data_IF_024156642795
#
_entry.id   IF_024156642795
#
_cell.length_a   1.000
_cell.length_b   1.000
_cell.length_c   1.000
_cell.angle_alpha   90.00
_cell.angle_beta   90.00
_cell.angle_gamma   90.00
#
_symmetry.space_group_name_H-M   'P 1'
#
loop_
_entity.id
_entity.type
_entity.pdbx_description
1 polymer ?
#
# COMPACT_ATOMS: atom_id res chain seq x y z
N UNK A 1 12.59 -42.89 -11.73
CA UNK A 1 13.07 -41.73 -11.63
C UNK A 1 11.91 -40.50 -12.23
N UNK A 2 11.46 -40.17 -11.28
CA UNK A 2 10.36 -39.10 -11.66
C UNK A 2 9.90 -37.45 -11.47
N UNK A 3 9.63 -36.91 -12.33
CA UNK A 3 10.28 -35.80 -12.16
C UNK A 3 9.24 -35.12 -11.49
N UNK A 4 9.14 -34.80 -10.23
CA UNK A 4 7.96 -33.70 -9.62
C UNK A 4 8.34 -31.99 -10.63
N UNK A 5 6.96 -32.04 -11.59
CA UNK A 5 6.93 -30.36 -11.78
C UNK A 5 6.25 -29.88 -10.73
N UNK A 6 6.67 -28.58 -10.45
CA UNK A 6 6.25 -27.37 -9.11
C UNK A 6 5.60 -26.77 -10.45
N UNK A 7 4.29 -26.83 -10.93
CA UNK A 7 3.94 -25.79 -10.91
C UNK A 7 3.64 -24.75 -10.37
N UNK A 8 3.60 -23.77 -10.18
CA UNK A 8 3.92 -22.40 -9.94
C UNK A 8 2.79 -22.22 -10.09
N UNK A 9 1.62 -21.86 -8.78
CA UNK A 9 0.94 -20.83 -9.11
C UNK A 9 0.20 -19.47 -9.40
N UNK A 10 0.80 -19.07 -10.40
CA UNK A 10 0.99 -17.55 -10.91
C UNK A 10 -0.31 -17.28 -11.27
N UNK A 11 -1.96 -17.55 -11.17
CA UNK A 11 -2.63 -17.06 -11.36
C UNK A 11 -3.32 -16.46 -10.50
N UNK A 12 -3.21 -16.16 -9.08
CA UNK A 12 -4.34 -15.76 -7.90
C UNK A 12 -3.46 -14.25 -7.58
N UNK A 13 -2.13 -13.56 -8.27
CA UNK A 13 -2.19 -12.54 -7.98
C UNK A 13 -2.84 -11.75 -8.89
N UNK A 14 -3.20 -11.60 -10.28
CA UNK A 14 -3.61 -11.22 -10.75
C UNK A 14 -5.38 -10.64 -11.00
N UNK A 15 -5.73 -10.86 -10.01
CA UNK A 15 -7.64 -10.54 -9.58
C UNK A 15 -7.76 -9.60 -8.61
N UNK A 16 -6.81 -9.39 -7.85
CA UNK A 16 -6.83 -8.47 -7.30
C UNK A 16 -6.39 -6.73 -7.00
N UNK A 17 -6.65 -6.15 -8.16
CA UNK A 17 -5.99 -5.03 -8.86
C UNK A 17 -7.43 -4.67 -9.10
N UNK A 18 -8.50 -5.32 -8.94
CA UNK A 18 -10.08 -4.56 -9.30
C UNK A 18 -10.85 -4.09 -8.63
N UNK A 19 -10.25 -3.67 -7.38
CA UNK A 19 -11.72 -3.46 -6.01
C UNK A 19 -10.68 -2.37 -5.00
N UNK A 20 -10.44 -0.90 -5.52
CA UNK A 20 -10.87 0.17 -4.70
C UNK A 20 -11.72 1.36 -5.18
N UNK A 21 -12.87 0.83 -5.89
CA UNK A 21 -13.47 2.18 -6.13
C UNK A 21 -14.82 1.61 -5.35
N UNK A 22 -14.95 2.22 -4.36
CA UNK A 22 -16.14 2.23 -3.71
C UNK A 22 -16.41 3.11 -2.56
N UNK A 23 -16.92 3.90 -3.10
CA UNK A 23 -17.74 5.15 -1.85
C UNK A 23 -18.97 5.10 -1.45
N UNK A 24 -18.43 4.82 -0.03
CA UNK A 24 -19.29 3.97 1.07
C UNK A 24 -20.04 5.87 1.53
N UNK A 25 -21.71 5.67 1.10
CA UNK A 25 -22.60 6.67 1.84
C UNK A 25 -23.07 5.61 2.63
N UNK A 26 -22.69 6.22 4.30
CA UNK A 26 -23.38 6.15 5.89
C UNK A 26 -24.74 6.50 5.61
N UNK A 27 -25.88 5.81 6.36
CA UNK A 27 -26.77 6.16 6.66
C UNK A 27 -26.86 6.19 8.13
N UNK A 28 -27.20 7.45 9.06
CA UNK A 28 -27.43 7.63 10.33
C UNK A 28 -28.19 6.40 11.44
N UNK A 29 -27.70 6.14 12.52
CA UNK A 29 -28.24 5.44 13.39
C UNK A 29 -28.11 6.07 14.12
N UNK A 30 -28.91 6.70 15.70
CA UNK A 30 -29.29 6.70 16.88
C UNK A 30 -29.67 6.18 17.74
N UNK A 31 -28.78 6.20 18.80
CA UNK A 31 -28.91 4.91 19.90
C UNK A 31 -28.93 5.95 21.41
N UNK A 32 -29.64 5.87 21.99
CA UNK A 32 -29.66 6.61 23.41
C UNK A 32 -29.20 5.42 24.30
N UNK A 33 -28.35 6.10 24.99
CA UNK A 33 -28.49 5.72 27.19
C UNK A 33 -27.89 4.32 27.45
N UNK A 34 -27.38 4.51 28.20
CA UNK A 34 -26.92 3.86 29.91
C UNK A 34 -26.05 3.58 30.75
N UNK A 35 -25.79 4.46 31.68
CA UNK A 35 -25.26 3.98 32.98
C UNK A 35 -24.43 3.62 33.29
N UNK A 36 -23.62 4.24 34.60
CA UNK A 36 -21.97 4.26 34.65
C UNK A 36 -21.89 2.65 35.84
N UNK A 37 -21.10 1.91 35.52
CA UNK A 37 -20.52 0.87 36.02
C UNK A 37 -18.48 1.12 35.75
N UNK A 38 -18.31 1.07 37.32
CA UNK A 38 -17.08 1.58 37.15
C UNK A 38 -16.29 0.12 37.27
N UNK A 39 -15.24 0.22 36.29
CA UNK A 39 -14.25 -1.11 36.32
C UNK A 39 -12.85 -0.47 36.03
N UNK A 40 -12.14 -1.70 37.08
CA UNK A 40 -10.87 -1.14 38.14
C UNK A 40 -9.45 -0.61 36.17
N UNK A 41 -8.89 0.03 36.77
CA UNK A 41 -7.73 0.90 36.16
C UNK A 41 -6.84 -0.64 35.67
N UNK A 42 -7.09 -1.33 34.43
CA UNK A 42 -6.32 -2.25 33.94
C UNK A 42 -4.71 -1.13 33.37
N UNK A 43 -3.67 -1.02 33.50
CA UNK A 43 -2.83 -0.88 33.67
C UNK A 43 -2.78 -0.24 31.95
N UNK A 44 -2.70 0.94 31.34
CA UNK A 44 -2.30 0.49 30.07
C UNK A 44 -0.66 0.57 29.90
N UNK A 45 0.23 0.01 29.02
CA UNK A 45 1.06 -0.32 28.59
C UNK A 45 0.92 0.59 27.60
N UNK A 46 1.90 1.35 27.34
CA UNK A 46 2.31 2.08 25.68
C UNK A 46 1.29 2.49 24.89
N UNK A 47 1.34 3.38 24.91
CA UNK A 47 -0.11 4.17 24.06
C UNK A 47 -0.25 3.49 22.35
N UNK A 48 -0.71 2.45 22.01
CA UNK A 48 -1.42 2.05 21.27
C UNK A 48 -2.77 2.25 20.59
N UNK A 49 -2.51 3.34 19.71
CA UNK A 49 -4.23 4.03 18.73
C UNK A 49 -4.33 2.54 17.95
N UNK A 50 -5.27 2.02 17.88
CA UNK A 50 -6.01 0.96 17.35
C UNK A 50 -6.59 1.46 16.04
N UNK A 51 -6.78 3.17 15.45
CA UNK A 51 -7.02 3.20 14.35
C UNK A 51 -6.31 4.04 13.63
N UNK A 52 -6.51 4.17 12.55
CA UNK A 52 -5.47 4.54 11.71
C UNK A 52 -5.28 5.92 11.85
N UNK A 53 -4.33 6.42 11.65
CA UNK A 53 -3.57 7.96 11.94
C UNK A 53 -4.84 8.89 11.08
N UNK A 54 -4.85 10.22 11.23
CA UNK A 54 -5.65 11.21 10.95
C UNK A 54 -5.17 11.08 9.25
N UNK A 55 -5.92 10.78 8.00
CA UNK A 55 -5.93 11.44 6.58
C UNK A 55 -5.42 9.74 6.66
N UNK A 56 -5.46 8.86 7.10
CA UNK A 56 -4.54 7.66 6.12
C UNK A 56 -5.96 6.45 6.02
N UNK A 57 -6.42 5.28 5.65
CA UNK A 57 -7.23 5.10 5.48
C UNK A 57 -6.33 2.98 5.73
N UNK A 58 -7.25 2.32 6.65
CA UNK A 58 -7.00 1.03 6.38
C UNK A 58 -7.59 0.29 5.16
N UNK A 59 -7.25 -0.50 4.48
CA UNK A 59 -8.19 -0.92 3.37
C UNK A 59 -7.30 -2.16 2.34
N UNK A 60 -7.41 -2.69 1.77
CA UNK A 60 -7.41 -3.87 0.78
C UNK A 60 -7.96 -4.59 0.32
N UNK A 61 -7.20 -6.05 0.00
CA UNK A 61 -8.71 -7.20 -0.54
C UNK A 61 -8.97 -7.42 0.71
N UNK A 62 -8.44 -7.70 1.86
CA UNK A 62 -9.21 -8.52 3.22
C UNK A 62 -8.83 -7.58 4.16
N UNK A 63 -9.29 -6.07 4.71
CA UNK A 63 -8.80 -5.05 5.35
C UNK A 63 -9.01 -5.61 6.94
N UNK A 64 -10.22 -6.71 6.52
CA UNK A 64 -10.86 -6.72 7.81
C UNK A 64 -9.87 -8.27 9.29
N UNK A 65 -8.46 -8.46 8.26
CA UNK A 65 -7.64 -9.46 8.71
C UNK A 65 -6.14 -8.83 8.94
N UNK A 66 -6.47 -7.37 8.93
CA UNK A 66 -5.26 -6.55 9.34
C UNK A 66 -5.92 -5.47 10.23
N UNK A 67 -4.68 -4.72 10.98
CA UNK A 67 -4.99 -3.87 11.96
C UNK A 67 -4.35 -2.94 11.99
N UNK A 68 -4.06 -1.42 11.97
CA UNK A 68 -3.21 -0.54 11.91
C UNK A 68 -3.47 0.33 13.27
N UNK A 69 -2.72 0.99 13.39
CA UNK A 69 -2.73 2.43 14.28
C UNK A 69 -1.13 2.91 14.32
N UNK A 70 -0.64 3.49 15.46
CA UNK A 70 0.05 4.65 16.13
C UNK A 70 0.47 3.99 17.65
N UNK A 71 2.36 3.35 17.16
CA UNK A 71 3.07 3.09 18.39
C UNK A 71 3.83 4.36 18.45
N UNK A 72 3.96 4.63 19.90
CA UNK A 72 4.91 5.86 20.63
C UNK A 72 5.37 5.52 21.43
N UNK A 73 6.32 4.04 21.37
CA UNK A 73 7.15 3.89 22.46
C UNK A 73 9.06 4.00 22.07
N UNK A 74 9.64 3.80 23.29
CA UNK A 74 10.79 4.40 22.69
C UNK A 74 11.98 3.54 22.42
N UNK A 75 11.32 2.05 21.62
CA UNK A 75 11.22 0.87 20.58
C UNK A 75 11.78 1.25 19.80
N UNK A 76 10.89 1.82 19.16
CA UNK A 76 10.60 2.40 17.65
C UNK A 76 11.31 3.77 17.61
N UNK A 77 11.36 4.85 18.62
CA UNK A 77 12.16 6.37 18.54
C UNK A 77 11.53 7.24 18.16
N UNK A 78 10.62 7.11 17.30
CA UNK A 78 9.87 8.78 16.48
C UNK A 78 8.55 7.84 16.41
N UNK A 79 7.49 8.31 16.77
CA UNK A 79 6.00 7.96 16.36
C UNK A 79 6.15 7.14 15.52
N UNK A 80 5.25 5.91 15.26
CA UNK A 80 5.27 4.86 13.71
C UNK A 80 4.03 4.31 13.70
N UNK A 81 3.20 4.58 12.52
CA UNK A 81 2.66 4.01 12.26
C UNK A 81 2.59 2.24 11.65
N UNK A 82 1.86 1.25 12.26
CA UNK A 82 1.93 0.02 11.81
C UNK A 82 0.54 -0.29 11.37
N UNK A 83 0.76 -1.43 10.53
CA UNK A 83 -0.04 -2.60 9.98
C UNK A 83 0.79 -4.23 10.25
N UNK A 84 -0.46 -4.81 11.06
CA UNK A 84 -0.51 -5.88 11.29
C UNK A 84 -1.45 -6.49 11.10
N UNK A 85 -1.12 -8.01 10.68
CA UNK A 85 -2.09 -9.46 10.43
C UNK A 85 -2.66 -9.65 11.45
N UNK A 86 -3.97 -9.84 12.04
CA UNK A 86 -4.77 -10.48 12.51
C UNK A 86 -4.07 -11.97 13.00
N UNK A 87 -4.71 -12.68 14.00
CA UNK A 87 -4.35 -13.65 14.24
C UNK A 87 -4.82 -14.98 13.36
N UNK A 88 -4.09 -15.84 12.73
CA UNK A 88 -4.25 -16.85 11.42
C UNK A 88 -3.46 -16.03 10.55
N UNK A 89 -3.59 -17.24 9.51
CA UNK A 89 -2.69 -16.76 7.96
C UNK A 89 -3.61 -15.85 7.14
N UNK A 90 -3.74 -14.66 7.35
CA UNK A 90 -4.70 -13.98 6.27
C UNK A 90 -4.34 -14.46 5.36
N UNK A 91 -5.79 -14.17 4.54
CA UNK A 91 -5.75 -14.46 2.40
C UNK A 91 -5.69 -13.11 2.27
N UNK A 92 -4.89 -12.58 0.80
CA UNK A 92 -5.08 -11.38 0.58
C UNK A 92 -4.07 -10.88 0.98
N UNK A 93 -4.52 -8.90 1.20
CA UNK A 93 -3.61 -8.08 1.53
C UNK A 93 -4.71 -6.83 2.79
N UNK A 94 -3.70 -6.28 3.44
CA UNK A 94 -4.07 -5.10 4.19
C UNK A 94 -2.89 -4.12 3.39
N UNK A 95 -3.54 -2.70 3.76
CA UNK A 95 -2.43 -1.67 3.24
C UNK A 95 -3.09 -0.55 4.17
N UNK A 96 -2.25 0.20 4.56
CA UNK A 96 -2.42 1.32 5.24
C UNK A 96 -1.95 2.07 4.16
N UNK A 97 -3.23 3.35 3.65
CA UNK A 97 -2.98 4.45 2.60
C UNK A 97 -3.65 5.75 2.41
N UNK A 98 -2.86 7.01 2.03
CA UNK A 98 -3.68 7.80 1.53
C UNK A 98 -3.68 7.99 0.93
N UNK A 99 -4.62 8.79 -0.37
CA UNK A 99 -5.12 9.51 -1.72
C UNK A 99 -5.06 10.64 -1.52
N UNK A 100 -4.70 11.59 -2.48
CA UNK A 100 -4.56 13.16 -2.51
C UNK A 100 -4.48 13.36 -4.12
N UNK A 101 -4.99 14.55 -4.12
CA UNK A 101 -5.10 15.13 -5.47
C UNK A 101 -4.28 15.37 -6.15
N UNK A 102 -3.96 15.08 -7.90
CA UNK A 102 -2.53 14.86 -8.56
C UNK A 102 -1.97 16.24 -8.92
N UNK A 103 -2.95 17.61 -8.80
CA UNK A 103 -2.72 18.85 -9.80
C UNK A 103 -1.85 19.46 -8.98
N UNK A 104 -0.81 19.11 -7.88
CA UNK A 104 0.32 20.10 -7.61
C UNK A 104 1.55 19.21 -7.95
N UNK A 105 1.43 17.78 -8.79
CA UNK A 105 2.25 17.11 -8.92
C UNK A 105 2.36 16.85 -10.42
N UNK A 106 1.18 17.19 -11.10
CA UNK A 106 1.15 17.02 -12.40
C UNK A 106 2.35 17.18 -13.17
N UNK A 107 2.88 16.53 -14.23
CA UNK A 107 4.03 16.63 -14.73
C UNK A 107 5.28 16.82 -14.34
N UNK A 108 5.25 16.10 -12.85
CA UNK A 108 6.67 15.88 -12.22
C UNK A 108 6.87 14.61 -11.77
N UNK A 109 8.31 14.71 -11.23
CA UNK A 109 8.31 13.30 -10.87
C UNK A 109 8.05 13.55 -9.28
N UNK A 110 7.80 12.30 -8.56
CA UNK A 110 7.40 12.10 -7.44
C UNK A 110 8.34 11.10 -6.75
N UNK A 111 9.02 11.00 -5.41
CA UNK A 111 9.33 10.05 -4.53
C UNK A 111 8.25 10.07 -3.37
N UNK A 112 7.73 9.09 -2.97
CA UNK A 112 7.05 8.45 -1.91
C UNK A 112 9.01 7.84 -0.97
N UNK A 113 9.09 8.29 0.12
CA UNK A 113 10.68 7.38 0.95
C UNK A 113 9.63 7.17 2.39
N UNK A 114 10.02 6.30 2.78
CA UNK A 114 9.93 6.17 4.43
C UNK A 114 10.64 5.21 5.06
N UNK A 115 10.93 5.18 6.46
CA UNK A 115 11.67 4.06 6.80
C UNK A 115 10.52 3.11 7.26
N UNK A 116 10.89 2.01 6.94
CA UNK A 116 10.39 0.91 7.40
C UNK A 116 10.83 -0.26 8.16
N UNK A 117 10.33 -0.63 9.02
CA UNK A 117 10.58 -2.19 9.80
C UNK A 117 9.98 -2.88 9.64
N UNK A 118 10.50 -4.42 10.08
CA UNK A 118 9.49 -5.62 9.21
C UNK A 118 9.34 -6.50 10.51
N UNK A 119 8.81 -7.18 10.90
CA UNK A 119 8.90 -8.57 12.02
C UNK A 119 7.96 -9.85 11.17
N UNK A 120 8.66 -11.04 11.12
CA UNK A 120 7.88 -12.06 10.83
C UNK A 120 6.66 -12.13 9.18
N UNK A 121 7.32 -11.21 8.42
CA UNK A 121 6.67 -11.05 7.21
C UNK A 121 6.62 -12.40 6.38
N UNK A 122 5.30 -13.15 6.29
CA UNK A 122 5.90 -14.43 5.88
C UNK A 122 5.45 -14.14 4.07
N UNK A 123 4.60 -13.30 3.45
CA UNK A 123 4.78 -13.59 2.18
C UNK A 123 5.53 -11.99 1.62
N UNK A 124 5.08 -10.85 1.91
CA UNK A 124 5.96 -9.96 1.06
C UNK A 124 4.77 -8.59 1.95
N UNK A 125 5.60 -7.61 1.95
CA UNK A 125 5.32 -6.15 2.24
C UNK A 125 6.20 -5.31 1.56
N UNK A 126 6.08 -3.83 1.30
CA UNK A 126 6.11 -3.08 0.67
C UNK A 126 5.67 -1.43 1.01
N UNK A 127 6.04 -0.64 0.64
CA UNK A 127 6.02 1.11 0.02
C UNK A 127 4.97 0.71 -1.47
N UNK A 128 3.96 1.45 -1.67
CA UNK A 128 3.60 1.33 -3.25
C UNK A 128 3.17 3.09 -2.99
N UNK A 129 2.78 2.93 -4.44
CA UNK A 129 2.35 4.47 -4.83
C UNK A 129 1.42 4.05 -5.91
N UNK A 130 0.96 4.38 -6.50
CA UNK A 130 -0.26 4.97 -7.99
C UNK A 130 -0.86 6.06 -8.10
N UNK A 131 -0.61 6.42 -9.25
CA UNK A 131 -1.02 7.35 -10.29
C UNK A 131 -2.60 7.11 -11.17
N UNK A 132 -3.48 7.44 -10.85
CA UNK A 132 -4.73 7.66 -11.38
C UNK A 132 -4.93 9.08 -12.79
N UNK A 133 -5.49 8.78 -13.87
CA UNK A 133 -6.29 9.20 -14.40
C UNK A 133 -7.78 8.98 -14.37
N UNK A 134 -8.77 9.81 -14.08
CA UNK A 134 -9.98 9.41 -13.50
C UNK A 134 -9.99 7.87 -12.98
N UNK A 135 -9.87 6.41 -14.13
CA UNK A 135 -10.51 5.36 -13.64
C UNK A 135 -9.17 4.77 -13.92
N UNK A 136 -8.33 5.40 -14.73
CA UNK A 136 -7.07 4.23 -15.32
C UNK A 136 -6.16 4.99 -14.61
N UNK A 137 -5.82 3.63 -14.19
CA UNK A 137 -3.98 3.57 -13.67
C UNK A 137 -2.92 3.77 -14.05
N UNK A 138 -2.36 4.84 -14.56
CA UNK A 138 -1.32 5.53 -15.01
C UNK A 138 0.04 5.16 -15.12
N UNK A 139 0.30 5.06 -13.48
CA UNK A 139 1.57 4.43 -12.90
C UNK A 139 1.59 3.84 -11.58
N UNK A 140 2.39 2.81 -11.60
CA UNK A 140 1.94 1.77 -10.49
C UNK A 140 3.67 1.42 -10.30
N UNK A 141 3.52 1.41 -8.74
CA UNK A 141 4.89 0.34 -8.19
C UNK A 141 4.01 0.03 -6.83
N UNK A 142 4.39 -1.69 -6.29
CA UNK A 142 4.34 -1.41 -4.76
C UNK A 142 5.19 -2.63 -4.70
N UNK A 143 6.52 -2.34 -5.18
CA UNK A 143 7.97 -2.59 -4.21
C UNK A 143 8.12 -4.36 -4.54
N UNK A 144 6.96 -4.85 -5.23
CA UNK A 144 7.24 -6.72 -5.38
C UNK A 144 8.09 -7.24 -5.94
N UNK A 145 8.86 -6.45 -6.54
CA UNK A 145 10.52 -7.26 -7.48
C UNK A 145 11.67 -6.85 -6.24
N UNK A 146 10.85 -5.87 -4.81
CA UNK A 146 11.83 -5.96 -4.22
C UNK A 146 11.52 -5.99 -2.57
N UNK A 147 10.90 -6.94 -2.59
CA UNK A 147 9.93 -6.86 -1.74
C UNK A 147 10.80 -7.16 -0.23
N UNK A 148 9.80 -6.11 1.11
CA UNK A 148 10.58 -6.63 2.23
C UNK A 148 9.62 -8.35 2.57
N UNK A 149 10.16 -8.96 3.69
CA UNK A 149 10.00 -10.49 3.87
C UNK A 149 10.95 -10.45 5.16
N UNK A 150 10.09 -11.33 5.74
CA UNK A 150 10.99 -11.81 7.41
C UNK A 150 11.16 -10.99 8.39
N UNK A 151 12.01 -10.31 9.07
CA UNK A 151 12.08 -9.47 10.27
C UNK A 151 13.64 -8.80 9.81
N UNK A 152 12.94 -6.82 9.43
CA UNK A 152 14.52 -6.36 9.05
C UNK A 152 13.88 -5.01 9.95
N UNK A 153 15.17 -4.38 10.68
CA UNK A 153 15.51 -3.42 11.12
C UNK A 153 15.34 -2.49 10.40
N UNK A 154 15.42 -1.48 10.36
CA UNK A 154 14.79 0.14 10.14
C UNK A 154 15.53 0.29 8.87
N UNK A 155 15.18 0.53 7.51
CA UNK A 155 15.79 1.17 6.33
C UNK A 155 14.89 1.57 5.85
N UNK A 156 15.41 2.83 5.25
CA UNK A 156 14.87 3.37 4.26
C UNK A 156 14.29 2.81 3.29
N UNK A 157 13.50 3.33 2.34
CA UNK A 157 12.33 2.62 1.01
C UNK A 157 11.72 4.10 0.12
N UNK A 158 11.86 3.71 -0.78
CA UNK A 158 11.41 4.88 -1.98
C UNK A 158 10.74 4.08 -2.98
N UNK A 159 9.50 4.48 -3.30
CA UNK A 159 8.99 4.41 -4.83
C UNK A 159 8.95 6.09 -5.69
N UNK A 160 9.45 5.61 -6.34
CA UNK A 160 9.46 6.83 -7.78
C UNK A 160 8.44 6.47 -9.01
N UNK A 161 7.71 7.98 -8.89
CA UNK A 161 7.12 7.49 -9.99
C UNK A 161 6.88 8.70 -10.97
N UNK A 162 6.54 8.58 -12.26
CA UNK A 162 6.01 10.19 -12.99
C UNK A 162 4.94 10.11 -13.38
N UNK A 163 4.24 11.82 -12.72
CA UNK A 163 3.21 12.16 -12.57
C UNK A 163 2.72 12.51 -13.90
N UNK A 164 1.54 11.91 -15.28
CA UNK A 164 1.21 12.79 -15.95
C UNK A 164 0.99 14.15 -15.52
N UNK A 165 0.89 14.64 -17.02
CA UNK A 165 0.08 16.28 -17.15
C UNK A 165 -1.11 16.16 -16.74
N UNK A 166 -2.02 15.12 -16.61
CA UNK A 166 -3.14 14.91 -16.97
C UNK A 166 -3.92 13.72 -15.98
N UNK A 167 -3.01 13.60 -15.17
CA UNK A 167 -3.13 13.11 -13.34
C UNK A 167 -4.35 13.13 -12.62
N UNK A 168 -5.37 12.79 -12.36
CA UNK A 168 -6.34 13.37 -11.08
C UNK A 168 -5.80 13.05 -10.13
N UNK A 169 -5.24 11.94 -9.77
CA UNK A 169 -4.91 11.49 -8.50
C UNK A 169 -3.75 10.21 -8.35
N UNK A 170 -3.46 10.53 -6.75
CA UNK A 170 -2.50 9.50 -6.71
C UNK A 170 -2.81 9.23 -5.09
N UNK A 171 -2.10 7.84 -4.89
CA UNK A 171 -2.59 6.93 -3.79
C UNK A 171 -1.14 6.12 -3.17
N UNK A 172 -0.76 6.19 -2.11
CA UNK A 172 0.28 5.65 -1.49
C UNK A 172 0.18 5.00 0.10
N UNK A 173 1.02 4.34 -0.11
CA UNK A 173 1.06 3.85 1.69
C UNK A 173 2.16 2.55 1.57
N UNK A 174 1.84 1.85 2.86
CA UNK A 174 2.54 0.37 3.05
C UNK A 174 1.35 -0.84 3.16
N UNK A 175 1.90 -1.78 2.49
CA UNK A 175 1.12 -2.93 2.15
C UNK A 175 1.41 -4.18 2.91
N UNK A 176 0.64 -4.96 3.27
CA UNK A 176 1.26 -6.08 3.80
C UNK A 176 0.54 -7.12 3.48
N UNK A 177 1.19 -8.26 3.07
CA UNK A 177 0.42 -9.77 2.25
C UNK A 177 0.73 -10.74 3.44
N UNK A 178 0.10 -11.61 3.64
CA UNK A 178 0.17 -12.61 4.45
C UNK A 178 0.06 -12.08 5.69
N UNK A 179 0.63 -13.35 6.74
CA UNK A 179 1.24 -12.82 8.27
C UNK A 179 2.34 -12.11 8.34
N UNK A 180 2.50 -11.36 9.68
CA UNK A 180 3.58 -10.39 10.17
C UNK A 180 3.63 -9.01 10.49
N UNK A 181 4.19 -8.33 10.57
CA UNK A 181 3.72 -6.68 10.93
C UNK A 181 4.61 -5.65 10.40
N UNK A 182 4.73 -4.36 10.06
CA UNK A 182 5.09 -3.66 9.53
C UNK A 182 5.04 -2.51 10.26
N UNK A 183 5.86 -1.64 10.45
CA UNK A 183 6.11 -0.39 10.95
C UNK A 183 6.58 0.46 10.18
N UNK A 184 6.42 1.97 9.81
CA UNK A 184 6.81 2.93 8.62
C UNK A 184 6.89 4.46 9.76
N UNK A 185 8.14 5.25 9.60
CA UNK A 185 8.11 6.15 10.00
C UNK A 185 8.75 7.27 9.09
N UNK A 186 9.02 8.26 9.11
CA UNK A 186 9.60 9.03 8.74
C UNK A 186 9.59 9.33 7.20
N UNK A 187 7.87 9.23 6.85
CA UNK A 187 7.30 9.27 5.89
C UNK A 187 7.47 10.60 5.00
N UNK A 188 7.96 10.76 4.22
CA UNK A 188 8.16 11.93 2.99
C UNK A 188 7.49 11.78 1.52
N UNK A 189 7.06 12.92 1.11
CA UNK A 189 6.02 12.82 -0.20
C UNK A 189 6.72 14.17 -1.01
N UNK A 190 7.72 14.06 -2.10
CA UNK A 190 8.80 14.84 -2.77
C UNK A 190 8.97 14.72 -4.52
N UNK A 191 8.90 16.30 -5.10
CA UNK A 191 9.29 16.16 -5.99
C UNK A 191 10.75 16.64 -6.38
N UNK A 192 11.10 15.28 -6.88
CA UNK A 192 12.65 15.04 -7.65
C UNK A 192 13.00 15.54 -9.00
N UNK A 193 14.22 15.46 -9.13
CA UNK A 193 14.05 15.81 -10.37
C UNK A 193 14.78 14.44 -11.52
N UNK A 194 14.45 14.97 -12.58
CA UNK A 194 14.15 13.35 -13.73
C UNK A 194 15.79 13.13 -13.97
N UNK A 195 16.66 12.78 -12.96
CA UNK A 195 17.65 12.01 -12.90
C UNK A 195 17.85 11.03 -11.72
N UNK A 196 16.77 11.43 -10.99
CA UNK A 196 16.66 10.49 -9.96
C UNK A 196 15.52 9.61 -10.91
N UNK A 197 15.96 7.84 -10.80
CA UNK A 197 15.55 7.06 -11.14
C UNK A 197 14.07 6.55 -10.78
N UNK A 198 13.53 5.78 -12.02
CA UNK A 198 11.72 5.58 -11.73
C UNK A 198 11.80 4.13 -11.50
N UNK A 199 11.19 3.72 -10.69
CA UNK A 199 11.11 2.33 -9.64
C UNK A 199 9.90 1.35 -10.30
N UNK A 200 8.93 2.38 -10.33
CA UNK A 200 7.81 1.58 -10.89
C UNK A 200 8.01 1.18 -12.75
N UNK A 201 6.80 0.87 -13.23
CA UNK A 201 6.34 1.32 -14.60
C UNK A 201 5.04 2.35 -14.74
N UNK A 202 5.58 2.89 -15.17
CA UNK A 202 4.92 3.60 -16.31
C UNK A 202 3.58 3.04 -16.91
N UNK A 203 2.52 2.91 -16.92
CA UNK A 203 1.70 1.79 -17.57
C UNK A 203 1.47 1.84 -19.19
N UNK A 204 1.21 3.37 -19.07
CA UNK A 204 1.73 3.73 -20.46
C UNK A 204 3.40 3.76 -21.47
N UNK A 205 3.92 2.95 -21.17
CA UNK A 205 5.60 2.68 -22.28
C UNK A 205 4.46 1.62 -22.81
N UNK A 206 3.61 1.12 -22.98
CA UNK A 206 2.81 0.61 -23.81
C UNK A 206 2.13 1.71 -25.01
N UNK A 207 3.34 1.33 -26.17
CA UNK A 207 2.59 2.64 -27.24
C UNK A 207 1.14 2.07 -27.34
N UNK A 208 0.31 3.30 -27.79
CA UNK A 208 -1.14 3.19 -27.82
C UNK A 208 -1.65 2.05 -29.21
N UNK A 209 -2.43 1.17 -28.74
CA UNK A 209 -2.44 0.01 -29.65
C UNK A 209 -2.36 0.86 -31.18
N UNK A 210 -2.25 0.36 -32.08
CA UNK A 210 -2.42 0.45 -33.41
C UNK A 210 -4.17 0.90 -33.58
N UNK A 211 -4.37 1.78 -34.23
CA UNK A 211 -6.10 1.43 -35.10
C UNK A 211 -5.65 1.18 -36.12
N UNK A 212 -4.79 0.63 -36.43
CA UNK A 212 -4.85 -0.44 -37.66
C UNK A 212 -3.74 -1.18 -37.27
N UNK A 213 -4.03 -2.53 -37.86
CA UNK A 213 -3.08 -4.10 -37.65
C UNK A 213 -2.19 -3.87 -38.58
N UNK A 214 -1.04 -3.81 -37.96
CA UNK A 214 0.70 -4.19 -38.78
C UNK A 214 0.63 -4.54 -38.80
N UNK A 215 2.07 -5.22 -39.73
CA UNK A 215 3.15 -7.00 -39.44
C UNK A 215 2.10 -7.66 -39.69
N UNK A 216 0.89 -7.92 -40.32
CA UNK A 216 0.17 -9.15 -40.84
C UNK A 216 0.46 -10.45 -41.30
N UNK A 217 1.72 -9.85 -42.01
CA UNK A 217 2.66 -10.74 -42.60
C UNK A 217 3.86 -11.42 -41.77
N UNK A 218 4.01 -10.97 -40.94
CA UNK A 218 5.10 -11.63 -40.03
C UNK A 218 6.90 -10.75 -40.64
N UNK A 219 6.75 -9.89 -41.81
CA UNK A 219 7.92 -9.74 -42.36
C UNK A 219 8.99 -8.63 -41.72
N UNK A 220 8.33 -7.95 -40.94
CA UNK A 220 9.16 -6.84 -40.35
C UNK A 220 9.61 -7.12 -38.60
#
# INVERSE_FOLDING_TARGET
MELLERKSNWTSVRACLWMVAGACLLPGGRVLGAGPGAQPLSRQTGGQTATAPAGWLLTGSKPESYRTGVERDAAHGEPSAYLTSAQGKPEGFGTLMQTIQAANYAGKRVRLRASVESKEVGQWAGLWMRVDRGQTIVGFDNMQRRAITGTQAWRPYDVVLDVPPDATGISFGVLLTGAGEVWMNNVTFEVVGRETEVTGSGLESRPAPSVTPVNLNFRE
#
